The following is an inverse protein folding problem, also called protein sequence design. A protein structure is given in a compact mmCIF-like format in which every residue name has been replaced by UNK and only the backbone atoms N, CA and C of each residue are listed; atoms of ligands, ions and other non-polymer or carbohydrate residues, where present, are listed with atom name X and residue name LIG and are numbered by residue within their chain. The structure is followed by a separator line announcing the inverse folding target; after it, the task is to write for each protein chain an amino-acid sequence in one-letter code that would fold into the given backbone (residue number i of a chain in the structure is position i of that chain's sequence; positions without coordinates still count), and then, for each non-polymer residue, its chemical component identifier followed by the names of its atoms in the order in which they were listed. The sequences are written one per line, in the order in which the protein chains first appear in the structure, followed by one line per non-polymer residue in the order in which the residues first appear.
data_IF_754208181665
#
_entry.id   IF_754208181665
#
_cell.length_a   1.000
_cell.length_b   1.000
_cell.length_c   1.000
_cell.angle_alpha   90.00
_cell.angle_beta   90.00
_cell.angle_gamma   90.00
#
_symmetry.space_group_name_H-M   'P 1'
#
loop_
_entity.id
_entity.type
_entity.pdbx_description
1 polymer ?
#
# COMPACT_ATOMS: atom_id res chain seq x y z
N UNK A 1 1.92 -7.43 -1.60
CA UNK A 1 2.55 -6.90 -3.29
C UNK A 1 2.42 -7.00 -4.93
N UNK A 2 1.96 -6.15 -5.23
CA UNK A 2 1.30 -7.18 -6.78
C UNK A 2 2.37 -7.37 -7.26
N UNK A 3 2.31 -8.80 -7.89
CA UNK A 3 3.51 -9.22 -8.82
C UNK A 3 3.53 -8.60 -9.83
N UNK A 4 2.85 -7.78 -10.91
CA UNK A 4 3.47 -6.82 -11.69
C UNK A 4 4.19 -5.97 -11.58
N UNK A 5 3.93 -5.04 -10.29
CA UNK A 5 5.01 -3.79 -10.20
C UNK A 5 5.95 -4.35 -8.89
N UNK A 6 5.82 -6.17 -8.40
CA UNK A 6 7.08 -6.93 -8.00
C UNK A 6 8.39 -6.98 -9.04
N UNK A 7 7.61 -7.63 -9.90
CA UNK A 7 8.58 -8.31 -11.47
C UNK A 7 8.51 -7.10 -11.88
N UNK A 8 8.29 -5.39 -12.22
CA UNK A 8 8.56 -4.49 -13.01
C UNK A 8 9.92 -4.12 -12.30
N UNK A 9 9.63 -4.49 -10.67
CA UNK A 9 11.08 -3.36 -9.47
C UNK A 9 12.18 -4.68 -10.15
N UNK A 10 12.05 -6.12 -10.10
CA UNK A 10 13.06 -6.77 -10.42
C UNK A 10 13.81 -6.66 -11.67
N UNK A 11 13.69 -6.39 -12.75
CA UNK A 11 13.44 -6.08 -13.89
C UNK A 11 13.97 -4.85 -14.17
N UNK A 12 13.56 -3.64 -13.18
CA UNK A 12 14.61 -2.56 -13.01
C UNK A 12 15.86 -2.58 -12.32
N UNK A 13 15.60 -3.93 -11.08
CA UNK A 13 16.80 -3.65 -10.64
C UNK A 13 18.02 -4.02 -11.49
N UNK A 14 17.50 -5.32 -12.17
CA UNK A 14 18.81 -6.00 -12.84
C UNK A 14 18.94 -4.91 -14.03
N UNK A 15 18.22 -4.23 -14.81
CA UNK A 15 18.92 -3.16 -15.93
C UNK A 15 19.81 -2.28 -15.21
N UNK A 16 19.77 -1.82 -14.08
CA UNK A 16 20.37 -0.67 -13.09
C UNK A 16 21.18 -1.33 -12.75
N UNK A 17 21.90 -2.77 -12.85
CA UNK A 17 23.16 -3.47 -12.24
C UNK A 17 23.95 -3.06 -13.76
N UNK A 18 23.08 -3.37 -14.62
CA UNK A 18 23.89 -3.53 -16.28
C UNK A 18 24.21 -1.97 -16.62
N UNK A 19 23.40 -1.09 -15.97
CA UNK A 19 23.83 0.38 -16.64
C UNK A 19 25.09 1.15 -16.14
N UNK A 20 25.69 0.84 -14.90
CA UNK A 20 26.49 1.27 -14.14
C UNK A 20 26.61 2.83 -13.54
N UNK A 21 25.45 3.58 -13.77
CA UNK A 21 25.45 4.57 -13.60
C UNK A 21 24.68 4.97 -12.38
N UNK A 22 25.32 4.93 -10.96
CA UNK A 22 24.74 5.22 -9.71
C UNK A 22 23.82 6.45 -9.48
N UNK A 23 23.86 7.09 -10.31
CA UNK A 23 22.94 8.47 -9.79
C UNK A 23 21.93 9.25 -10.28
N UNK A 24 21.25 8.48 -11.71
CA UNK A 24 20.05 8.86 -12.61
C UNK A 24 19.15 7.74 -12.28
N UNK A 25 18.08 8.30 -11.61
CA UNK A 25 16.75 7.06 -11.67
C UNK A 25 16.26 6.57 -13.15
N UNK A 26 16.50 5.25 -12.60
CA UNK A 26 15.72 4.59 -14.28
C UNK A 26 14.18 4.80 -14.88
N UNK A 27 14.26 5.38 -16.23
CA UNK A 27 12.97 5.70 -16.73
C UNK A 27 11.74 4.96 -16.07
N UNK A 28 11.87 3.51 -15.81
CA UNK A 28 11.04 2.57 -15.40
C UNK A 28 10.97 2.44 -13.53
N UNK A 29 12.20 3.22 -12.77
CA UNK A 29 12.08 3.04 -11.57
C UNK A 29 11.20 4.20 -11.20
N UNK A 30 11.11 5.63 -12.25
CA UNK A 30 10.56 6.90 -12.11
C UNK A 30 8.91 6.44 -11.94
N UNK A 31 8.50 5.52 -13.22
CA UNK A 31 7.53 5.04 -13.29
C UNK A 31 6.83 3.98 -12.20
N UNK A 32 7.42 3.51 -11.41
CA UNK A 32 7.25 2.58 -10.33
C UNK A 32 7.12 3.47 -9.05
N UNK A 33 7.78 4.41 -8.95
CA UNK A 33 7.44 5.36 -7.97
C UNK A 33 6.40 6.72 -7.70
N UNK A 34 6.06 6.94 -9.05
CA UNK A 34 4.65 7.57 -9.51
C UNK A 34 3.52 6.94 -9.23
N UNK A 35 3.54 5.39 -9.71
CA UNK A 35 2.52 3.95 -9.47
C UNK A 35 2.40 4.45 -7.84
N UNK A 36 3.24 4.51 -6.95
CA UNK A 36 3.64 4.22 -5.70
C UNK A 36 2.64 5.46 -5.02
N UNK A 37 3.23 6.43 -5.16
CA UNK A 37 2.72 7.88 -5.00
C UNK A 37 0.97 7.96 -5.25
N UNK A 38 0.34 7.10 -6.62
CA UNK A 38 -0.77 7.66 -7.01
C UNK A 38 -0.98 6.63 -5.78
N UNK A 39 -1.37 5.37 -5.93
CA UNK A 39 -2.10 4.38 -4.47
C UNK A 39 -1.54 4.92 -3.37
N UNK A 40 -0.84 5.38 -2.62
CA UNK A 40 -0.89 6.51 -1.20
C UNK A 40 -1.49 7.77 -1.57
N UNK A 41 -2.02 8.02 -2.61
CA UNK A 41 -3.02 9.46 -2.50
C UNK A 41 -4.16 8.79 -2.35
N UNK A 42 -4.42 7.63 -3.24
CA UNK A 42 -5.85 7.03 -3.28
C UNK A 42 -5.99 6.29 -2.37
N UNK A 43 -5.03 5.90 -1.34
CA UNK A 43 -5.36 5.37 -0.02
C UNK A 43 -6.01 6.39 0.76
N UNK A 44 -4.93 7.56 0.97
CA UNK A 44 -5.32 8.63 1.71
C UNK A 44 -6.69 9.27 1.16
N UNK A 45 -6.91 9.51 0.03
CA UNK A 45 -8.29 10.01 -0.12
C UNK A 45 -9.65 8.93 0.06
N UNK A 46 -9.29 7.50 0.41
CA UNK A 46 -9.99 6.80 0.82
C UNK A 46 -10.66 6.58 2.27
N UNK A 47 -9.33 6.79 3.27
CA UNK A 47 -9.40 6.90 4.44
C UNK A 47 -9.78 8.31 4.49
N UNK A 48 -9.75 9.66 3.80
CA UNK A 48 -10.19 10.68 4.53
C UNK A 48 -11.37 11.00 4.47
N UNK A 49 -11.99 10.00 3.32
CA UNK A 49 -13.77 9.71 3.29
C UNK A 49 -14.22 8.81 4.06
N UNK A 50 -13.70 7.84 4.36
CA UNK A 50 -14.32 7.19 5.77
C UNK A 50 -14.20 7.53 6.76
N UNK A 51 -13.43 8.39 7.45
CA UNK A 51 -12.83 9.15 8.32
C UNK A 51 -13.63 10.21 7.97
N UNK A 52 -14.72 10.78 7.72
CA UNK A 52 -15.19 12.23 7.32
C UNK A 52 -15.52 12.72 8.67
N UNK A 53 -15.25 12.08 10.16
CA UNK A 53 -15.36 12.61 10.88
C UNK A 53 -13.71 12.54 12.01
N UNK A 54 -12.88 13.68 11.87
CA UNK A 54 -11.74 13.25 13.13
C UNK A 54 -10.53 12.33 13.06
N UNK A 55 -9.64 12.69 12.58
CA UNK A 55 -8.05 12.27 12.81
C UNK A 55 -7.43 11.78 14.05
N UNK A 56 -8.53 11.57 14.94
CA UNK A 56 -8.36 10.35 16.02
C UNK A 56 -9.44 9.31 16.23
N UNK A 57 -10.37 9.22 15.23
CA UNK A 57 -10.97 8.24 14.72
C UNK A 57 -10.02 6.53 14.79
N UNK A 58 -10.17 5.49 15.36
CA UNK A 58 -9.59 4.35 14.91
C UNK A 58 -10.24 3.78 13.80
N UNK A 59 -9.35 3.03 12.65
CA UNK A 59 -10.10 2.56 11.46
C UNK A 59 -11.02 1.41 12.11
N UNK A 60 -12.58 1.49 11.98
CA UNK A 60 -13.09 0.37 11.96
C UNK A 60 -13.02 -1.33 11.20
N UNK A 61 -13.40 -2.11 11.53
CA UNK A 61 -12.98 -3.38 10.94
C UNK A 61 -13.87 -3.13 9.77
N UNK A 62 -15.20 -2.71 8.99
CA UNK A 62 -15.95 -2.53 8.29
C UNK A 62 -14.51 -1.08 7.34
N UNK A 63 -14.80 -0.34 8.02
CA UNK A 63 -13.57 0.45 7.09
C UNK A 63 -12.17 -0.51 6.35
N UNK A 64 -11.75 -1.28 7.22
CA UNK A 64 -10.81 -2.21 7.06
C UNK A 64 -11.08 -3.06 5.91
N UNK A 65 -12.29 -3.74 5.88
CA UNK A 65 -12.61 -4.15 4.58
C UNK A 65 -12.86 -4.06 3.47
N UNK A 66 -13.35 -2.15 3.74
CA UNK A 66 -13.60 -1.68 2.61
C UNK A 66 -12.27 -1.55 1.66
N UNK A 67 -11.00 -1.18 2.64
CA UNK A 67 -9.26 -1.15 1.71
C UNK A 67 -9.15 -2.22 1.92
N UNK A 68 -9.20 -3.27 2.21
CA UNK A 68 -8.99 -4.59 1.63
C UNK A 68 -9.78 -4.70 -0.02
N UNK A 69 -10.92 -4.63 0.19
CA UNK A 69 -11.32 -4.56 -1.40
C UNK A 69 -10.61 -3.81 -2.26
N UNK A 70 -10.17 -2.49 -2.13
CA UNK A 70 -9.38 -1.82 -2.82
C UNK A 70 -7.68 -2.26 -3.25
N UNK A 71 -7.80 -2.78 -2.21
CA UNK A 71 -5.98 -3.62 -2.09
C UNK A 71 -6.33 -5.01 -3.30
N UNK A 72 -7.09 -5.45 -3.32
CA UNK A 72 -7.56 -6.39 -4.58
C UNK A 72 -7.83 -5.90 -5.81
N UNK A 73 -8.33 -4.96 -5.72
CA UNK A 73 -8.22 -3.95 -7.19
C UNK A 73 -7.20 -3.51 -7.89
N UNK A 74 -6.28 -3.36 -6.73
CA UNK A 74 -4.74 -3.04 -6.91
C UNK A 74 -3.86 -4.44 -6.97
N UNK A 75 -4.57 -5.39 -7.28
CA UNK A 75 -3.88 -7.31 -7.40
C UNK A 75 -3.30 -7.47 -6.28
N UNK A 76 -3.62 -6.60 -4.70
CA UNK A 76 -3.19 -7.38 -4.04
C UNK A 76 -4.10 -7.64 -2.69
N UNK A 77 -4.55 -8.84 -3.43
CA UNK A 77 -5.87 -9.53 -2.42
C UNK A 77 -5.13 -9.14 -1.22
N UNK A 78 -5.74 -9.44 -0.30
CA UNK A 78 -6.01 -10.22 1.10
C UNK A 78 -6.91 -11.29 1.77
N UNK A 79 -6.09 -12.42 1.86
CA UNK A 79 -7.14 -13.78 1.93
C UNK A 79 -7.88 -13.22 3.39
N UNK A 80 -7.38 -13.43 4.21
CA UNK A 80 -8.62 -13.06 5.30
C UNK A 80 -8.49 -11.53 5.95
N UNK A 81 -9.25 -10.48 5.42
CA UNK A 81 -8.86 -9.09 6.37
C UNK A 81 -9.70 -9.34 7.72
N UNK A 82 -10.34 -10.23 8.32
CA UNK A 82 -10.95 -10.36 9.69
C UNK A 82 -9.44 -10.72 10.55
N UNK A 83 -8.62 -11.50 10.37
CA UNK A 83 -7.28 -12.74 10.76
C UNK A 83 -6.25 -10.79 10.81
N UNK A 84 -5.85 -10.59 9.65
CA UNK A 84 -5.02 -9.40 9.43
C UNK A 84 -5.80 -8.04 10.45
N UNK A 85 -6.79 -8.10 10.28
CA UNK A 85 -7.44 -6.94 11.34
C UNK A 85 -7.10 -7.07 13.07
N UNK A 86 -7.50 -8.05 13.01
CA UNK A 86 -7.19 -8.74 14.39
C UNK A 86 -5.92 -8.44 14.83
N UNK A 87 -5.06 -8.92 14.15
CA UNK A 87 -3.38 -8.69 13.94
C UNK A 87 -3.18 -7.77 14.44
N UNK A 88 -3.07 -6.59 13.33
CA UNK A 88 -3.07 -5.20 13.30
C UNK A 88 -3.43 -4.82 14.67
N UNK A 89 -4.53 -4.59 14.74
CA UNK A 89 -5.23 -4.16 15.87
C UNK A 89 -4.94 -4.22 17.42
N UNK A 90 -4.21 -5.63 17.12
CA UNK A 90 -3.43 -6.09 18.59
C UNK A 90 -4.62 -6.24 19.73
N UNK A 91 -5.94 -6.25 19.40
CA UNK A 91 -7.19 -5.85 20.66
C UNK A 91 -7.78 -4.90 20.80
N UNK A 92 -7.00 -4.02 20.37
CA UNK A 92 -7.42 -2.81 20.63
C UNK A 92 -7.88 -1.82 19.50
N UNK A 93 -7.41 -0.34 19.25
CA UNK A 93 -8.14 0.20 17.73
C UNK A 93 -6.64 0.21 16.65
N UNK A 94 -7.36 0.41 15.46
CA UNK A 94 -6.26 0.26 14.37
C UNK A 94 -6.04 1.61 13.79
N UNK A 95 -4.46 2.33 14.17
CA UNK A 95 -4.34 3.48 13.43
C UNK A 95 -4.25 3.65 12.61
N UNK A 96 -4.32 4.50 11.49
CA UNK A 96 -3.82 4.87 10.23
C UNK A 96 -2.25 4.71 9.91
N UNK A 97 -1.60 5.06 10.90
CA UNK A 97 -0.30 4.84 11.03
C UNK A 97 0.33 3.81 10.67
N UNK A 98 -0.70 2.86 11.64
CA UNK A 98 0.03 1.09 11.58
C UNK A 98 -0.77 0.71 10.37
N UNK A 99 -1.94 0.88 9.62
CA UNK A 99 -2.76 0.53 8.21
C UNK A 99 -1.43 0.81 7.45
N UNK A 100 -1.22 1.93 6.87
CA UNK A 100 -0.28 2.45 6.00
C UNK A 100 1.34 1.67 6.54
N UNK A 101 1.78 1.59 7.64
CA UNK A 101 2.84 0.60 7.54
C UNK A 101 2.79 -0.78 6.91
N UNK A 102 1.62 -1.28 7.33
CA UNK A 102 1.27 -2.39 7.09
C UNK A 102 0.71 -2.49 5.47
N UNK A 103 0.43 -1.88 4.93
CA UNK A 103 -0.09 -1.40 3.32
C UNK A 103 1.74 -1.53 2.50
N UNK A 104 2.46 -0.62 2.98
CA UNK A 104 3.65 -0.48 2.52
C UNK A 104 4.81 -2.07 2.85
N UNK A 105 4.36 -2.85 3.46
CA UNK A 105 5.28 -3.81 3.84
C UNK A 105 4.20 -5.23 3.03
N UNK A 106 3.30 -5.48 2.58
CA UNK A 106 2.23 -6.55 2.06
C UNK A 106 2.33 -6.68 0.59
#
# INVERSE_FOLDING_TARGET
VDKGLALAGELCNRRAQEEGSSDALSRWGFFLLVAYLRHFVELLMTLNRLTAIEAANPISEDEFRTICGKLADWNAPVDDPMAEFLTLSNGGELSFDTLCDWCLKA
#
